data_IF_405883891664
#
_entry.id   IF_405883891664
#
_cell.length_a   1.000
_cell.length_b   1.000
_cell.length_c   1.000
_cell.angle_alpha   90.00
_cell.angle_beta   90.00
_cell.angle_gamma   90.00
#
_symmetry.space_group_name_H-M   'P 1'
#
loop_
_entity.id
_entity.type
_entity.pdbx_description
1 polymer ?
#
# COMPACT_ATOMS: atom_id res chain seq x y z
N UNK A 1 -19.33 -14.40 4.25
CA UNK A 1 -18.73 -13.18 4.34
C UNK A 1 -19.52 -12.25 2.93
N UNK A 2 -19.82 -10.98 2.56
CA UNK A 2 -19.95 -10.19 1.39
C UNK A 2 -18.42 -10.33 0.75
N UNK A 3 -19.14 -10.18 -1.03
CA UNK A 3 -18.05 -10.38 -1.84
C UNK A 3 -17.98 -9.00 -2.40
N UNK A 4 -16.41 -8.18 -2.73
CA UNK A 4 -16.22 -7.14 -3.67
C UNK A 4 -16.79 -7.34 -4.87
N UNK A 5 -17.18 -6.43 -5.44
CA UNK A 5 -17.97 -6.24 -6.98
C UNK A 5 -17.50 -5.38 -7.43
N UNK A 6 -17.92 -5.98 -8.77
CA UNK A 6 -16.96 -4.83 -9.88
C UNK A 6 -17.73 -3.69 -9.80
N UNK A 7 -19.32 -4.09 -10.59
CA UNK A 7 -19.90 -2.56 -9.72
C UNK A 7 -19.56 -1.82 -8.69
N UNK A 8 -19.37 -2.15 -7.61
CA UNK A 8 -18.94 -1.22 -6.56
C UNK A 8 -17.65 -0.99 -6.86
N UNK A 9 -16.65 -1.67 -7.28
CA UNK A 9 -15.22 -0.94 -7.78
C UNK A 9 -15.58 0.04 -8.45
N UNK A 10 -16.13 0.11 -9.94
CA UNK A 10 -16.17 1.34 -11.15
C UNK A 10 -16.95 2.15 -10.70
N UNK A 11 -17.52 2.43 -9.25
CA UNK A 11 -18.38 3.60 -8.58
C UNK A 11 -17.42 3.92 -7.70
N UNK A 12 -16.06 3.61 -7.43
CA UNK A 12 -15.04 4.63 -6.94
C UNK A 12 -14.36 5.25 -7.53
N UNK A 13 -14.25 5.14 -8.81
CA UNK A 13 -13.58 6.09 -9.94
C UNK A 13 -14.50 6.89 -10.65
N UNK A 14 -15.03 8.16 -10.76
CA UNK A 14 -15.62 8.47 -11.42
C UNK A 14 -14.96 8.98 -12.42
N UNK A 15 -15.25 9.71 -13.83
CA UNK A 15 -14.63 10.32 -14.79
C UNK A 15 -13.75 11.31 -14.47
N UNK A 16 -12.45 11.37 -15.18
CA UNK A 16 -11.40 12.34 -14.64
C UNK A 16 -12.10 13.85 -15.45
N UNK A 17 -12.18 14.80 -14.50
CA UNK A 17 -12.72 16.29 -15.45
C UNK A 17 -11.75 16.63 -16.42
N UNK A 18 -11.61 16.74 -17.41
CA UNK A 18 -10.87 17.71 -18.83
C UNK A 18 -10.30 19.23 -17.58
N UNK A 19 -10.40 19.51 -16.69
CA UNK A 19 -9.83 20.70 -16.11
C UNK A 19 -8.96 20.15 -15.01
N UNK A 20 -9.00 19.13 -14.94
CA UNK A 20 -8.01 17.89 -13.87
C UNK A 20 -6.74 18.76 -13.78
N UNK A 21 -5.92 18.73 -12.85
CA UNK A 21 -4.07 19.19 -13.10
C UNK A 21 -3.61 18.17 -11.57
N UNK A 22 -2.35 17.93 -11.61
CA UNK A 22 -1.73 16.90 -11.04
C UNK A 22 -2.28 17.28 -9.45
N UNK A 23 -2.07 18.37 -8.82
CA UNK A 23 -3.13 18.64 -7.48
C UNK A 23 -4.00 17.96 -7.24
N UNK A 24 -5.22 17.89 -7.90
CA UNK A 24 -6.54 17.11 -7.74
C UNK A 24 -6.72 15.72 -7.69
N UNK A 25 -5.44 14.80 -8.06
CA UNK A 25 -4.91 13.21 -8.17
C UNK A 25 -4.22 13.49 -6.42
N UNK A 26 -3.78 14.42 -5.74
CA UNK A 26 -3.21 14.10 -4.65
C UNK A 26 -1.55 14.00 -4.88
N UNK A 27 -0.68 13.79 -3.67
CA UNK A 27 0.47 13.80 -3.78
C UNK A 27 0.71 12.62 -2.84
N UNK A 28 1.15 11.86 -2.63
CA UNK A 28 1.53 10.50 -2.45
C UNK A 28 3.19 10.38 -2.04
N UNK A 29 3.37 10.48 -0.38
CA UNK A 29 5.28 10.24 0.02
C UNK A 29 4.63 9.13 0.68
N UNK A 30 5.71 8.30 -0.16
CA UNK A 30 6.29 7.19 0.06
C UNK A 30 7.44 6.82 0.75
N UNK A 31 7.40 6.27 1.63
CA UNK A 31 8.69 6.73 3.25
C UNK A 31 8.99 4.92 2.53
N UNK A 32 10.08 4.20 1.51
CA UNK A 32 10.17 3.03 1.28
C UNK A 32 11.98 2.75 1.19
N UNK A 33 12.25 1.37 1.18
CA UNK A 33 13.05 0.99 0.37
C UNK A 33 14.41 1.48 1.51
N UNK A 34 15.32 0.53 1.49
CA UNK A 34 16.60 0.45 2.17
C UNK A 34 17.89 -0.08 1.38
N UNK A 35 18.88 0.27 1.57
CA UNK A 35 19.99 0.21 0.86
C UNK A 35 19.97 -1.40 0.14
N UNK A 36 19.50 -2.56 0.91
CA UNK A 36 19.30 -4.05 0.54
C UNK A 36 18.09 -4.00 -0.01
N UNK A 37 17.15 -3.38 0.01
CA UNK A 37 15.74 -3.50 -1.01
C UNK A 37 14.98 -2.49 -1.69
N UNK A 38 16.05 -1.81 -2.60
CA UNK A 38 15.61 -0.87 -3.62
C UNK A 38 14.75 -1.55 -4.66
N UNK A 39 14.13 -2.65 -4.53
CA UNK A 39 12.90 -3.33 -5.77
C UNK A 39 11.87 -3.06 -4.86
N UNK A 40 11.68 -3.17 -3.87
CA UNK A 40 10.25 -2.75 -3.01
C UNK A 40 9.76 -1.72 -3.16
N UNK A 41 10.75 -0.63 -3.25
CA UNK A 41 10.43 1.07 -3.25
C UNK A 41 10.24 0.93 -4.84
N UNK A 42 10.57 0.22 -5.99
CA UNK A 42 10.40 0.52 -6.83
C UNK A 42 9.39 0.11 -7.57
N UNK A 43 9.01 -1.25 -7.34
CA UNK A 43 7.35 -1.71 -7.49
C UNK A 43 6.24 -0.83 -6.60
N UNK A 44 6.15 -0.52 -5.21
CA UNK A 44 5.21 0.31 -4.47
C UNK A 44 4.97 1.73 -5.35
N UNK A 45 6.22 2.31 -5.56
CA UNK A 45 6.02 3.88 -6.31
C UNK A 45 5.53 3.63 -7.72
N UNK A 46 6.27 2.65 -8.84
CA UNK A 46 5.66 2.10 -9.84
C UNK A 46 3.84 2.13 -9.88
N UNK A 47 3.75 1.25 -8.93
CA UNK A 47 2.13 1.00 -8.57
C UNK A 47 1.64 2.04 -8.62
N UNK A 48 1.97 3.12 -7.63
CA UNK A 48 1.49 4.37 -7.00
C UNK A 48 1.58 5.14 -8.58
N UNK A 49 2.10 5.53 -9.34
CA UNK A 49 2.37 6.27 -10.47
C UNK A 49 0.87 4.93 -11.41
N UNK A 50 1.11 4.47 -11.71
CA UNK A 50 0.14 3.37 -12.15
C UNK A 50 -1.34 3.63 -12.07
N UNK A 51 -1.30 3.46 -10.61
CA UNK A 51 -2.21 3.83 -9.77
C UNK A 51 -3.29 5.17 -10.01
N UNK A 52 -2.75 6.44 -10.53
CA UNK A 52 -3.05 7.43 -11.18
C UNK A 52 -3.24 8.69 -10.12
N UNK A 53 -2.18 8.74 -8.71
CA UNK A 53 -1.93 9.69 -8.32
C UNK A 53 -1.00 10.90 -8.85
N UNK A 54 -1.50 12.25 -8.57
CA UNK A 54 -1.07 13.03 -9.22
C UNK A 54 0.13 13.41 -8.90
N UNK A 55 1.09 13.41 -7.71
CA UNK A 55 2.18 13.58 -7.68
C UNK A 55 2.86 12.39 -6.77
N UNK A 56 3.72 11.35 -6.71
CA UNK A 56 4.12 10.63 -6.21
C UNK A 56 6.02 11.23 -5.21
N UNK A 57 6.05 11.55 -4.45
CA UNK A 57 7.55 11.73 -3.60
C UNK A 57 8.04 10.66 -3.09
N UNK A 58 9.39 10.00 -3.00
CA UNK A 58 9.94 8.89 -2.39
C UNK A 58 10.87 9.57 -1.99
N UNK A 59 10.49 9.63 -0.53
CA UNK A 59 11.93 9.08 0.41
C UNK A 59 12.54 7.95 0.57
N UNK A 60 13.62 7.74 -0.03
CA UNK A 60 14.14 6.58 0.04
C UNK A 60 16.15 7.06 -0.08
N UNK A 61 16.80 5.98 0.64
CA UNK A 61 18.16 5.71 0.72
C UNK A 61 19.06 6.53 -0.23
N UNK A 62 19.86 7.19 -0.56
CA UNK A 62 20.55 7.88 -1.42
C UNK A 62 21.09 6.73 -2.51
N UNK A 63 21.60 5.79 -1.64
CA UNK A 63 21.99 5.10 -2.64
C UNK A 63 21.13 4.21 -4.08
N UNK A 64 19.73 4.02 -3.20
CA UNK A 64 18.88 3.95 -4.34
C UNK A 64 18.46 4.62 -6.03
N UNK A 65 18.70 6.14 -5.37
CA UNK A 65 18.44 7.05 -6.58
C UNK A 65 18.59 6.63 -7.70
N UNK A 66 20.25 6.13 -8.32
CA UNK A 66 20.47 6.20 -9.46
C UNK A 66 19.90 4.63 -9.95
N UNK A 67 19.55 4.05 -8.84
CA UNK A 67 19.08 2.58 -9.75
C UNK A 67 17.33 2.57 -9.89
N UNK A 68 16.86 3.97 -9.15
CA UNK A 68 15.25 4.23 -9.20
C UNK A 68 14.95 5.30 -10.50
N UNK A 69 15.87 6.03 -10.60
CA UNK A 69 15.93 7.68 -11.44
C UNK A 69 15.38 6.50 -12.82
N UNK A 70 16.90 5.17 -12.70
CA UNK A 70 17.12 4.98 -14.08
C UNK A 70 15.94 4.30 -15.29
N UNK A 71 14.46 3.82 -14.18
CA UNK A 71 13.67 3.03 -14.33
C UNK A 71 12.33 3.91 -14.03
N UNK A 72 11.92 4.77 -13.73
CA UNK A 72 11.05 5.91 -12.58
C UNK A 72 11.22 7.62 -12.96
N UNK A 73 10.78 7.87 -13.93
CA UNK A 73 11.14 9.18 -14.32
C UNK A 73 10.23 10.10 -13.95
N UNK A 74 8.97 9.47 -13.30
CA UNK A 74 7.57 10.44 -13.20
C UNK A 74 7.69 10.66 -11.68
N UNK A 75 9.04 10.16 -10.74
CA UNK A 75 8.70 10.19 -9.40
C UNK A 75 9.57 11.61 -8.77
N UNK A 76 8.98 12.37 -7.84
CA UNK A 76 9.98 13.23 -7.14
C UNK A 76 10.93 12.40 -6.01
N UNK A 77 12.39 12.12 -6.12
CA UNK A 77 13.30 11.51 -5.31
C UNK A 77 13.23 12.72 -4.27
N UNK A 78 13.45 12.23 -2.73
CA UNK A 78 13.57 12.76 -1.85
C UNK A 78 14.70 11.74 -0.98
N UNK A 79 15.95 12.48 -1.55
CA UNK A 79 17.38 11.15 -0.64
C UNK A 79 17.34 11.58 0.02
N UNK A 80 17.64 9.95 1.45
CA UNK A 80 17.34 9.87 3.00
C UNK A 80 18.98 9.72 3.11
N UNK A 81 19.55 10.28 4.19
CA UNK A 81 20.19 10.01 4.86
C UNK A 81 20.34 8.72 6.03
N UNK A 82 21.35 7.58 5.82
CA UNK A 82 21.37 6.64 5.93
C UNK A 82 21.78 6.01 7.57
N UNK A 83 21.38 5.25 8.43
CA UNK A 83 22.35 4.58 9.64
C UNK A 83 23.62 3.46 8.96
N UNK A 84 24.46 3.27 9.48
CA UNK A 84 25.30 2.55 8.99
C UNK A 84 24.96 1.40 8.61
N UNK A 85 24.34 0.76 8.44
CA UNK A 85 23.53 -0.47 7.78
C UNK A 85 22.43 -0.49 7.04
N UNK A 86 22.34 1.05 6.58
CA UNK A 86 21.36 1.14 5.29
C UNK A 86 20.30 1.75 5.44
N UNK A 87 19.78 1.72 6.28
CA UNK A 87 18.50 2.23 6.23
C UNK A 87 18.38 3.74 7.14
N UNK A 88 17.48 4.00 6.77
CA UNK A 88 16.12 5.41 7.33
C UNK A 88 16.97 5.99 8.42
N UNK A 89 17.88 7.26 8.48
CA UNK A 89 17.54 7.46 10.22
C UNK A 89 16.90 8.90 10.09
N UNK A 90 15.83 8.55 11.14
CA UNK A 90 14.97 10.21 11.36
C UNK A 90 15.99 11.13 11.81
N UNK A 91 16.89 11.23 12.66
CA UNK A 91 17.69 12.43 13.00
C UNK A 91 18.27 12.94 12.30
N UNK A 92 18.97 12.52 11.10
CA UNK A 92 19.19 13.13 9.55
C UNK A 92 18.32 13.38 8.45
N UNK A 93 16.76 13.22 8.66
CA UNK A 93 16.26 13.52 7.81
C UNK A 93 15.00 14.73 8.64
N UNK A 94 14.79 14.55 9.67
CA UNK A 94 13.66 15.05 10.07
C UNK A 94 13.00 16.14 9.60
N UNK A 95 13.99 17.39 9.50
CA UNK A 95 13.50 18.84 8.59
C UNK A 95 12.72 18.25 7.39
N UNK A 96 13.72 17.53 6.40
CA UNK A 96 12.66 17.05 4.76
C UNK A 96 11.68 15.91 5.19
N UNK A 97 11.87 15.43 6.07
CA UNK A 97 10.51 14.44 6.47
C UNK A 97 9.17 15.28 6.87
N UNK A 98 9.42 15.91 7.65
CA UNK A 98 8.56 16.96 8.25
C UNK A 98 7.63 18.12 7.44
N UNK A 99 8.81 18.70 6.29
CA UNK A 99 8.25 18.90 5.30
C UNK A 99 7.33 18.20 4.18
N UNK A 100 8.50 17.36 3.65
CA UNK A 100 6.90 16.33 2.52
C UNK A 100 5.78 15.73 3.65
N UNK A 101 5.69 15.30 4.93
CA UNK A 101 4.70 14.85 5.41
C UNK A 101 3.61 16.12 5.49
N UNK A 102 3.24 16.96 5.31
CA UNK A 102 2.86 18.60 6.05
C UNK A 102 2.06 18.15 4.31
N UNK A 103 2.51 18.01 3.14
CA UNK A 103 2.47 18.16 1.83
C UNK A 103 1.76 17.20 1.84
N UNK A 104 1.65 15.94 1.83
CA UNK A 104 1.21 14.73 1.23
C UNK A 104 -0.56 14.70 1.76
N UNK A 105 -1.22 13.74 0.94
CA UNK A 105 -2.48 13.39 0.36
C UNK A 105 -2.57 12.40 1.18
N UNK A 106 -1.48 11.78 1.51
CA UNK A 106 -1.87 10.27 1.74
C UNK A 106 -0.11 9.22 2.01
N UNK A 107 0.17 8.68 2.89
CA UNK A 107 1.73 8.42 2.85
C UNK A 107 1.87 6.55 3.04
N UNK A 108 2.28 6.41 2.26
CA UNK A 108 3.16 4.97 2.65
C UNK A 108 4.27 4.66 3.25
N UNK A 109 4.45 3.76 4.19
CA UNK A 109 5.70 3.65 5.12
C UNK A 109 5.50 2.04 4.87
N UNK A 110 6.59 1.38 4.89
CA UNK A 110 7.29 0.29 5.24
C UNK A 110 7.88 -0.99 4.14
N UNK A 111 7.47 -0.68 3.27
CA UNK A 111 8.07 -1.15 1.91
C UNK A 111 9.24 -1.57 1.65
N UNK A 112 10.33 -2.79 2.23
CA UNK A 112 11.97 -2.76 2.34
C UNK A 112 12.50 -1.74 3.36
N UNK A 113 12.05 -1.08 4.11
CA UNK A 113 12.74 -0.32 5.06
C UNK A 113 13.70 -0.98 5.85
N UNK A 114 13.44 -2.16 6.46
CA UNK A 114 14.20 -2.74 7.29
C UNK A 114 13.27 -3.06 8.70
N UNK A 115 13.75 -4.07 9.50
CA UNK A 115 13.65 -4.16 10.79
C UNK A 115 13.82 -3.85 12.03
N UNK A 116 14.57 -2.47 12.45
CA UNK A 116 15.54 -2.40 13.27
C UNK A 116 14.71 -1.27 14.09
N UNK A 117 15.58 -0.65 15.20
CA UNK A 117 15.20 0.09 15.74
C UNK A 117 15.08 1.57 15.18
N UNK A 118 15.92 1.55 14.34
CA UNK A 118 15.67 2.75 13.05
C UNK A 118 14.44 3.18 12.78
N UNK A 119 13.98 2.13 12.03
CA UNK A 119 12.90 2.02 10.84
C UNK A 119 11.54 2.15 12.55
N UNK A 120 11.91 1.51 13.38
CA UNK A 120 11.02 1.58 14.84
C UNK A 120 10.67 3.23 15.26
N UNK A 121 12.14 4.00 15.25
CA UNK A 121 11.86 5.40 15.35
C UNK A 121 11.48 6.66 14.53
N UNK A 122 11.60 5.90 13.23
CA UNK A 122 10.80 6.68 11.93
C UNK A 122 9.60 6.56 11.99
N UNK A 123 8.88 5.17 12.28
CA UNK A 123 7.58 4.68 12.56
C UNK A 123 6.82 5.97 13.43
N UNK A 124 7.67 5.62 14.94
CA UNK A 124 7.13 6.49 15.71
C UNK A 124 6.93 7.87 15.76
N UNK A 125 7.95 8.65 14.83
CA UNK A 125 7.77 10.29 14.14
C UNK A 125 7.21 10.52 13.30
N UNK A 126 6.74 9.43 12.51
CA UNK A 126 5.98 9.60 11.01
C UNK A 126 4.29 9.39 11.64
N UNK A 127 3.97 8.75 12.49
CA UNK A 127 2.52 8.85 13.31
C UNK A 127 2.17 9.56 14.00
N UNK A 128 3.58 10.50 14.64
CA UNK A 128 3.02 11.68 15.71
C UNK A 128 2.51 12.72 14.58
N UNK A 129 3.25 12.86 13.28
CA UNK A 129 3.24 14.00 12.23
C UNK A 129 2.08 13.69 11.06
N UNK A 130 1.61 12.94 11.19
CA UNK A 130 0.81 12.53 9.91
C UNK A 130 -0.85 12.76 10.27
N UNK A 131 -1.37 13.45 9.12
CA UNK A 131 -2.74 13.92 9.92
C UNK A 131 -3.46 13.22 8.68
N UNK A 132 -2.83 12.60 7.20
CA UNK A 132 -3.83 12.36 6.36
C UNK A 132 -3.53 10.50 6.57
N UNK A 133 -4.26 10.24 5.47
CA UNK A 133 -4.26 8.65 5.64
C UNK A 133 -3.07 7.93 5.33
N UNK A 134 -3.02 6.86 6.05
CA UNK A 134 -1.23 6.30 6.10
C UNK A 134 -1.15 5.16 6.53
N UNK A 135 -0.97 4.22 5.16
CA UNK A 135 -0.79 2.83 4.41
C UNK A 135 0.87 2.38 5.04
N UNK A 136 0.04 1.32 6.06
CA UNK A 136 1.91 0.63 6.72
C UNK A 136 1.54 -0.70 6.37
N UNK A 137 2.86 -1.45 5.02
CA UNK A 137 3.19 -2.45 4.97
C UNK A 137 4.39 -2.54 5.35
N UNK A 138 4.31 -4.29 5.20
CA UNK A 138 5.82 -5.51 5.75
C UNK A 138 6.53 -4.40 6.75
N UNK A 139 8.09 -3.80 7.11
CA UNK A 139 8.47 -3.85 7.94
C UNK A 139 8.17 -2.58 9.01
N UNK A 140 7.00 -1.94 8.17
CA UNK A 140 6.32 -0.38 8.68
C UNK A 140 5.51 -1.62 10.01
N UNK A 141 5.14 -2.44 9.46
CA UNK A 141 3.96 -3.44 10.49
C UNK A 141 4.81 -4.42 11.63
N UNK A 142 6.47 -4.96 10.78
CA UNK A 142 6.77 -5.39 11.57
C UNK A 142 7.26 -3.92 12.85
N UNK A 143 7.67 -2.93 12.40
CA UNK A 143 8.11 -2.10 13.46
C UNK A 143 6.87 -1.23 14.60
N UNK A 144 5.26 -1.64 14.12
CA UNK A 144 4.43 -1.64 14.68
C UNK A 144 4.34 -2.49 16.02
N UNK A 145 3.97 -3.47 15.15
CA UNK A 145 4.36 -5.02 16.60
C UNK A 145 5.36 -4.96 17.18
N UNK A 146 6.26 -4.50 16.86
CA UNK A 146 7.56 -3.94 18.11
C UNK A 146 7.18 -2.95 18.85
N UNK A 147 6.85 -1.97 18.38
CA UNK A 147 6.02 -0.07 19.21
C UNK A 147 4.52 -0.47 19.47
N UNK A 148 4.10 -1.23 20.32
CA UNK A 148 2.94 -1.37 20.23
C UNK A 148 2.20 -0.59 21.04
N UNK A 149 2.96 0.47 21.77
CA UNK A 149 2.59 1.59 22.29
C UNK A 149 1.93 2.77 21.21
N UNK A 150 2.65 2.78 19.86
CA UNK A 150 1.70 3.51 18.76
C UNK A 150 0.53 2.86 18.14
N UNK A 151 -0.06 2.03 18.87
CA UNK A 151 -1.15 1.98 18.10
C UNK A 151 -2.49 2.84 19.47
N UNK A 152 -1.63 2.75 20.62
CA UNK A 152 -2.74 3.67 21.12
C UNK A 152 -3.07 5.47 20.42
N UNK A 153 -2.04 5.44 19.42
CA UNK A 153 -2.09 7.15 18.63
C UNK A 153 -3.57 7.11 17.32
N UNK A 154 -3.66 5.54 17.04
CA UNK A 154 -3.84 4.83 16.19
C UNK A 154 -4.88 5.85 15.55
N UNK A 155 -5.75 5.94 14.38
CA UNK A 155 -6.36 7.02 13.77
C UNK A 155 -7.22 6.11 12.62
N UNK A 156 -8.28 6.47 12.62
CA UNK A 156 -9.78 5.86 11.52
C UNK A 156 -9.04 5.66 9.95
N UNK A 157 -7.99 6.99 9.41
CA UNK A 157 -7.16 6.83 8.49
C UNK A 157 -6.17 6.15 8.61
N UNK A 158 -5.80 5.09 9.06
CA UNK A 158 -4.75 3.62 8.86
C UNK A 158 -5.31 3.00 7.92
N UNK A 159 -4.43 2.39 7.60
CA UNK A 159 -4.74 1.50 6.89
C UNK A 159 -3.88 0.18 6.81
N UNK A 160 -3.67 -0.88 7.67
CA UNK A 160 -2.60 -2.01 7.46
C UNK A 160 -2.84 -2.87 6.60
N UNK A 161 -1.68 -3.47 6.22
CA UNK A 161 -2.16 -4.45 5.10
C UNK A 161 -1.61 -5.91 5.43
N UNK A 162 -1.18 -6.35 6.58
CA UNK A 162 -0.86 -7.45 7.00
C UNK A 162 -0.71 -8.69 6.42
N UNK A 163 0.07 -9.78 5.70
CA UNK A 163 0.21 -11.01 5.45
C UNK A 163 -0.01 -11.83 7.14
N UNK A 164 -0.90 -13.36 6.99
CA UNK A 164 -0.69 -13.95 8.19
C UNK A 164 0.19 -14.00 9.08
N UNK A 165 1.22 -13.19 8.91
CA UNK A 165 2.60 -13.61 9.54
C UNK A 165 2.95 -12.17 9.89
N UNK A 166 2.86 -11.33 9.08
CA UNK A 166 2.84 -9.73 9.76
C UNK A 166 1.20 -9.61 11.29
N UNK A 167 0.21 -10.29 10.63
CA UNK A 167 -1.23 -10.20 11.36
C UNK A 167 -0.88 -10.88 12.84
N UNK A 168 -0.54 -11.93 12.81
CA UNK A 168 0.31 -12.83 13.78
C UNK A 168 1.54 -12.27 14.93
N UNK A 169 2.28 -11.55 14.12
CA UNK A 169 2.98 -10.76 15.27
C UNK A 169 1.99 -9.55 15.93
N UNK A 170 1.54 -8.93 15.16
CA UNK A 170 0.63 -7.33 15.53
C UNK A 170 -0.45 -7.94 16.53
N UNK A 171 -1.04 -9.12 16.48
CA UNK A 171 -2.31 -9.49 17.57
C UNK A 171 -1.82 -10.62 19.09
N UNK A 172 -0.42 -10.96 19.03
CA UNK A 172 0.34 -11.72 19.69
C UNK A 172 0.12 -12.77 19.71
N UNK A 173 0.12 -13.88 18.15
CA UNK A 173 -0.26 -15.06 17.89
C UNK A 173 0.69 -15.78 17.04
N UNK A 174 -0.04 -16.67 16.72
CA UNK A 174 0.62 -17.42 15.39
C UNK A 174 0.08 -17.57 14.40
N UNK A 175 1.05 -17.53 13.27
CA UNK A 175 0.60 -17.82 11.45
C UNK A 175 -0.22 -18.94 11.48
N UNK A 176 -0.49 -19.87 12.09
CA UNK A 176 -0.91 -20.93 11.86
C UNK A 176 -2.66 -20.91 12.75
N UNK A 177 -2.67 -20.22 14.12
CA UNK A 177 -4.11 -19.68 14.50
C UNK A 177 -4.14 -18.69 13.38
N UNK A 178 -3.88 -17.84 12.88
CA UNK A 178 -4.31 -16.70 12.16
C UNK A 178 -4.94 -17.72 10.43
N UNK A 179 -4.18 -18.52 10.21
CA UNK A 179 -4.65 -18.97 8.52
C UNK A 179 -6.10 -19.85 9.45
N UNK A 180 -5.87 -20.60 10.53
CA UNK A 180 -6.90 -21.26 10.50
C UNK A 180 -8.07 -20.74 10.56
N UNK A 181 -8.57 -19.23 10.98
CA UNK A 181 -9.59 -18.54 10.86
C UNK A 181 -9.67 -17.24 10.81
N UNK A 182 -8.79 -16.92 9.66
CA UNK A 182 -8.42 -15.20 9.01
C UNK A 182 -10.19 -14.51 9.24
N UNK A 183 -11.27 -14.67 9.10
CA UNK A 183 -12.13 -13.73 9.34
C UNK A 183 -12.19 -13.33 10.76
N UNK A 184 -11.91 -15.07 11.77
CA UNK A 184 -12.32 -14.20 13.18
C UNK A 184 -11.41 -13.56 13.50
N UNK A 185 -10.27 -13.68 13.04
CA UNK A 185 -8.57 -12.76 13.23
C UNK A 185 -8.71 -11.40 13.29
N UNK A 186 -9.20 -10.73 12.16
CA UNK A 186 -9.52 -9.83 11.55
C UNK A 186 -10.74 -9.41 12.71
N UNK A 187 -11.53 -9.57 12.83
CA UNK A 187 -12.67 -8.67 13.41
C UNK A 187 -12.41 -9.05 14.81
N UNK A 188 -11.39 -9.61 15.78
CA UNK A 188 -11.18 -9.44 16.86
C UNK A 188 -10.20 -8.89 17.35
N UNK A 189 -9.17 -8.61 15.82
CA UNK A 189 -8.22 -6.98 15.84
C UNK A 189 -9.03 -6.06 15.48
N UNK A 190 -9.96 -6.01 14.59
CA UNK A 190 -10.83 -4.57 14.29
C UNK A 190 -11.67 -4.17 15.51
N UNK A 191 -11.97 -5.06 16.66
CA UNK A 191 -12.46 -4.76 17.72
C UNK A 191 -11.70 -3.10 18.67
N UNK A 192 -10.59 -3.14 18.57
CA UNK A 192 -9.38 -2.43 19.33
C UNK A 192 -8.78 -1.55 18.29
N UNK A 193 -8.81 -1.71 16.49
CA UNK A 193 -8.40 -1.14 15.56
C UNK A 193 -8.84 -0.48 15.13
N UNK A 194 -9.28 1.24 15.18
CA UNK A 194 -10.26 1.85 14.74
C UNK A 194 -10.19 2.18 12.89
N UNK A 195 -9.00 1.95 12.20
CA UNK A 195 -8.32 2.27 11.07
C UNK A 195 -9.09 0.82 10.03
N UNK A 196 -8.62 0.38 8.63
CA UNK A 196 -8.52 -0.20 7.84
C UNK A 196 -7.83 -1.38 7.60
N UNK A 197 -8.08 -3.06 8.05
CA UNK A 197 -7.30 -3.66 8.27
C UNK A 197 -7.42 -4.57 6.71
N UNK A 198 -6.32 -4.76 5.94
CA UNK A 198 -6.79 -5.51 4.66
C UNK A 198 -5.58 -6.68 5.53
N UNK A 199 -6.63 -7.85 5.60
CA UNK A 199 -5.60 -9.23 6.00
C UNK A 199 -5.48 -9.92 4.51
N UNK A 200 -4.23 -9.90 3.99
CA UNK A 200 -3.98 -10.23 2.99
C UNK A 200 -3.78 -11.96 2.70
N UNK A 201 -4.39 -12.55 1.52
CA UNK A 201 -4.39 -14.39 1.17
C UNK A 201 -5.04 -14.27 0.19
N UNK A 202 -5.31 -15.56 0.22
CA UNK A 202 -6.66 -15.98 -1.23
C UNK A 202 -7.95 -15.62 -0.14
N UNK A 203 -8.46 -15.17 -0.90
CA UNK A 203 -9.88 -14.15 -0.71
C UNK A 203 -9.23 -13.17 0.42
N UNK A 204 -8.64 -12.11 0.12
CA UNK A 204 -8.48 -10.98 1.12
C UNK A 204 -9.04 -10.37 2.10
N UNK A 205 -9.16 -10.37 3.15
CA UNK A 205 -10.00 -9.50 3.95
C UNK A 205 -9.97 -7.80 4.30
N UNK A 206 -10.94 -7.12 3.58
CA UNK A 206 -11.28 -5.74 4.33
C UNK A 206 -11.93 -5.53 5.03
N UNK A 207 -11.84 -5.15 6.61
CA UNK A 207 -12.38 -4.85 7.82
C UNK A 207 -12.01 -3.59 8.20
N UNK A 208 -13.09 -2.77 8.51
CA UNK A 208 -12.89 -1.25 8.86
C UNK A 208 -14.34 -1.53 10.75
N UNK A 209 -13.91 -1.31 11.26
CA UNK A 209 -15.06 -1.97 12.66
C UNK A 209 -15.56 -3.38 12.14
N UNK A 210 -17.01 -3.42 11.93
CA UNK A 210 -17.74 -4.10 12.16
C UNK A 210 -18.05 -4.72 10.50
N UNK A 211 -17.54 -3.89 9.57
CA UNK A 211 -18.03 -3.78 8.47
C UNK A 211 -16.85 -4.78 7.86
N UNK A 212 -17.37 -6.01 7.22
CA UNK A 212 -15.67 -6.26 6.81
C UNK A 212 -16.12 -7.44 5.32
N UNK A 213 -15.68 -7.47 4.37
CA UNK A 213 -16.19 -7.63 2.64
C UNK A 213 -15.14 -8.58 2.26
N UNK A 214 -14.36 -9.57 1.64
CA UNK A 214 -13.93 -10.25 0.87
C UNK A 214 -13.44 -10.27 -0.57
N UNK A 215 -12.29 -10.15 -0.73
CA UNK A 215 -11.91 -9.76 -2.89
C UNK A 215 -11.79 -11.19 -3.10
N UNK A 216 -12.56 -11.12 -4.39
CA UNK A 216 -12.85 -12.67 -4.94
C UNK A 216 -11.81 -12.81 -6.18
N UNK A 217 -11.13 -11.63 -6.20
CA UNK A 217 -10.05 -11.66 -7.28
C UNK A 217 -8.22 -12.20 -6.70
N UNK A 218 -7.57 -12.36 -8.03
CA UNK A 218 -6.61 -12.99 -7.95
C UNK A 218 -6.18 -14.49 -7.79
N UNK A 219 -4.77 -15.06 -8.13
CA UNK A 219 -4.60 -16.18 -8.13
C UNK A 219 -3.00 -16.66 -7.38
N UNK A 220 -2.99 -17.81 -7.25
CA UNK A 220 -1.94 -18.52 -7.01
C UNK A 220 -0.50 -17.78 -7.47
N UNK A 221 -0.17 -17.72 -8.61
CA UNK A 221 0.81 -16.86 -9.26
C UNK A 221 1.49 -15.30 -8.46
N UNK A 222 0.37 -15.15 -7.46
CA UNK A 222 0.63 -13.91 -6.83
C UNK A 222 1.31 -13.69 -5.28
N UNK A 223 1.72 -15.04 -5.13
CA UNK A 223 2.08 -15.82 -3.73
C UNK A 223 3.60 -15.49 -4.06
N UNK A 224 4.63 -14.43 -4.54
CA UNK A 224 5.32 -13.86 -4.76
C UNK A 224 5.99 -12.68 -3.79
N UNK A 225 7.35 -12.82 -3.20
CA UNK A 225 8.35 -11.11 -2.79
C UNK A 225 7.98 -10.08 -3.84
N UNK A 226 7.16 -9.05 -3.49
CA UNK A 226 6.87 -8.01 -4.24
C UNK A 226 5.29 -7.42 -4.74
N UNK A 227 4.76 -8.80 -4.58
CA UNK A 227 3.34 -8.54 -4.67
C UNK A 227 2.69 -7.71 -3.88
N UNK A 228 2.76 -7.74 -2.59
CA UNK A 228 2.71 -6.91 -1.30
C UNK A 228 2.99 -5.84 -2.00
N UNK A 229 4.00 -5.15 -2.20
CA UNK A 229 4.57 -3.93 -2.42
C UNK A 229 3.96 -3.08 -2.98
N UNK A 230 3.36 -3.87 -4.36
CA UNK A 230 2.12 -3.21 -5.40
C UNK A 230 1.28 -3.22 -4.82
N UNK A 231 0.33 -4.09 -4.29
CA UNK A 231 -1.06 -3.43 -3.27
C UNK A 231 -0.89 -2.40 -2.38
N UNK A 232 0.36 -2.65 -2.29
CA UNK A 232 0.14 -1.16 -0.83
C UNK A 232 0.09 0.29 -1.45
N UNK A 233 1.21 0.23 -2.93
CA UNK A 233 1.67 1.65 -3.90
C UNK A 233 0.43 1.60 -4.56
N UNK A 234 -0.49 0.43 -5.00
CA UNK A 234 -2.27 1.05 -5.61
C UNK A 234 -2.94 1.62 -4.33
N UNK A 235 -3.08 1.05 -2.93
CA UNK A 235 -4.17 1.58 -1.76
C UNK A 235 -3.75 2.98 -1.42
N UNK A 236 -2.16 3.11 -1.17
CA UNK A 236 -1.84 4.30 -1.40
C UNK A 236 -2.18 5.29 -1.90
N UNK A 237 -1.94 5.19 -3.12
CA UNK A 237 -2.14 6.03 -4.74
C UNK A 237 -3.63 6.56 -4.50
N UNK A 238 -5.08 5.54 -4.45
CA UNK A 238 -5.99 5.82 -4.03
C UNK A 238 -6.45 6.66 -3.01
N UNK A 239 -5.78 5.87 -1.82
CA UNK A 239 -5.99 7.34 -0.93
C UNK A 239 -6.07 8.87 -1.05
N UNK A 240 -4.85 8.46 -1.73
CA UNK A 240 -4.06 10.36 -1.88
C UNK A 240 -5.09 10.82 -2.87
N UNK A 241 -5.93 10.27 -3.56
CA UNK A 241 -6.73 10.60 -4.59
C UNK A 241 -8.34 10.56 -3.86
N UNK A 242 -7.89 10.99 -2.44
CA UNK A 242 -9.69 11.18 -1.92
C UNK A 242 -10.38 9.64 -1.68
N UNK A 243 -9.90 8.55 -1.92
CA UNK A 243 -11.20 7.66 -1.62
C UNK A 243 -10.71 7.59 -0.20
N UNK A 244 -11.75 7.38 0.83
CA UNK A 244 -11.76 7.20 2.27
C UNK A 244 -10.84 5.41 2.29
N UNK A 245 -10.40 5.37 3.29
CA UNK A 245 -9.54 4.45 4.05
C UNK A 245 -9.89 2.96 3.24
N UNK A 246 -11.20 2.63 3.91
CA UNK A 246 -12.12 1.75 3.17
C UNK A 246 -12.17 1.37 1.73
N UNK A 247 -12.50 2.62 1.12
CA UNK A 247 -12.57 2.47 -0.45
C UNK A 247 -11.84 2.13 -1.38
N UNK A 248 -10.44 2.49 -0.79
CA UNK A 248 -9.09 2.81 -1.18
C UNK A 248 -9.01 1.16 -0.86
N UNK A 249 -8.89 0.78 0.04
CA UNK A 249 -8.57 -0.83 0.24
C UNK A 249 -9.28 -1.84 -0.57
N UNK A 250 -10.40 -1.74 -0.55
CA UNK A 250 -11.66 -2.01 -1.24
C UNK A 250 -10.52 -2.76 -2.87
N UNK A 251 -10.75 -1.05 -3.55
CA UNK A 251 -10.31 -0.82 -5.11
C UNK A 251 -9.30 -1.04 -4.89
N UNK A 252 -7.95 -0.83 -4.04
CA UNK A 252 -6.65 -1.60 -4.18
C UNK A 252 -6.77 -3.14 -4.11
N UNK A 253 -7.48 -4.09 -3.20
CA UNK A 253 -7.33 -5.63 -3.16
C UNK A 253 -7.68 -5.93 -4.29
N UNK A 254 -9.29 -5.81 -5.15
CA UNK A 254 -9.94 -5.59 -6.02
C UNK A 254 -8.95 -5.69 -7.41
N UNK A 255 -8.52 -4.63 -7.51
CA UNK A 255 -7.65 -4.44 -9.40
C UNK A 255 -6.32 -4.54 -8.80
N UNK A 256 -5.14 -4.76 -7.64
CA UNK A 256 -4.83 -5.67 -7.69
C UNK A 256 -4.58 -7.46 -8.22
N UNK A 257 -5.72 -7.35 -7.26
CA UNK A 257 -6.01 -9.06 -7.86
C UNK A 257 -6.26 -9.13 -9.75
N UNK A 258 -7.00 -8.56 -9.66
CA UNK A 258 -7.55 -8.50 -11.15
C UNK A 258 -6.01 -8.31 -12.06
N UNK A 259 -5.59 -7.43 -11.80
CA UNK A 259 -4.55 -7.17 -12.66
C UNK A 259 -3.29 -8.71 -12.73
N UNK A 260 -3.38 -9.46 -11.43
CA UNK A 260 -2.70 -10.79 -10.96
C UNK A 260 -3.39 -11.43 -12.05
N UNK A 261 -4.90 -11.31 -12.00
CA UNK A 261 -5.32 -12.87 -13.10
C UNK A 261 -4.75 -12.49 -14.73
N UNK A 262 -4.51 -10.80 -15.01
CA UNK A 262 -4.69 -10.56 -16.44
C UNK A 262 -2.84 -10.78 -16.39
N UNK A 263 -2.25 -10.79 -15.22
CA UNK A 263 -0.78 -11.59 -15.33
C UNK A 263 -0.83 -12.99 -15.94
N UNK A 264 -1.58 -13.65 -15.20
CA UNK A 264 -1.53 -15.23 -15.02
C UNK A 264 -1.95 -15.20 -16.18
N UNK A 265 -2.89 -15.03 -16.92
CA UNK A 265 -3.24 -15.21 -18.15
C UNK A 265 -2.69 -15.16 -19.41
N UNK A 266 -1.56 -14.15 -19.34
CA UNK A 266 -0.24 -13.95 -20.47
C UNK A 266 1.32 -14.62 -20.03
N UNK A 267 1.31 -14.83 -18.95
CA UNK A 267 2.54 -15.56 -18.27
C UNK A 267 2.22 -17.03 -17.76
N UNK A 268 1.13 -17.11 -17.26
CA UNK A 268 1.27 -18.81 -16.22
C UNK A 268 1.17 -18.15 -14.89
N UNK A 269 0.70 -18.74 -14.50
CA UNK A 269 0.36 -18.46 -12.54
C UNK A 269 2.30 -18.89 -11.89
N UNK A 270 3.08 -19.74 -12.92
CA UNK A 270 4.29 -20.13 -12.51
C UNK A 270 5.33 -18.68 -13.06
N UNK A 271 4.91 -18.23 -13.86
CA UNK A 271 6.21 -17.31 -14.49
C UNK A 271 5.81 -15.86 -14.08
N UNK A 272 4.70 -15.84 -14.25
CA UNK A 272 4.67 -14.31 -13.55
C UNK A 272 5.14 -13.87 -12.61
N UNK A 273 5.42 -12.47 -12.52
CA UNK A 273 6.51 -11.79 -11.96
C UNK A 273 5.38 -10.43 -11.23
N UNK A 274 5.67 -9.67 -9.93
CA UNK A 274 5.04 -8.64 -9.40
C UNK A 274 4.95 -7.48 -10.31
N UNK A 275 6.21 -7.57 -10.82
CA UNK A 275 6.46 -6.18 -12.32
C UNK A 275 5.45 -6.73 -13.42
N UNK A 276 4.85 -7.70 -13.56
CA UNK A 276 3.39 -7.86 -14.53
C UNK A 276 2.66 -7.74 -14.36
N UNK A 277 2.31 -7.83 -13.11
CA UNK A 277 1.05 -6.79 -12.52
C UNK A 277 1.03 -5.68 -12.61
N UNK A 278 2.19 -4.73 -12.85
CA UNK A 278 2.09 -3.56 -13.30
C UNK A 278 1.70 -3.00 -14.58
N UNK A 279 2.38 -3.93 -15.23
CA UNK A 279 2.31 -4.36 -16.87
C UNK A 279 0.71 -3.91 -17.17
N UNK A 280 -0.09 -4.98 -16.43
CA UNK A 280 -1.05 -5.27 -16.66
C UNK A 280 -2.20 -4.29 -15.97
N UNK A 281 -1.96 -3.31 -14.96
CA UNK A 281 -2.70 -2.21 -14.50
C UNK A 281 -3.19 -1.16 -15.77
N UNK A 282 -2.45 -1.16 -16.87
CA UNK A 282 -3.39 -0.22 -17.43
C UNK A 282 -4.30 -0.30 -18.60
N UNK A 283 -4.40 -1.86 -18.56
CA UNK A 283 -5.86 -3.21 -18.90
C UNK A 283 -6.82 -2.98 -17.92
N UNK A 284 -6.22 -3.33 -16.95
CA UNK A 284 -7.20 -2.96 -15.74
C UNK A 284 -8.25 -1.71 -15.67
N UNK A 285 -7.41 -0.63 -16.26
CA UNK A 285 -8.20 1.05 -16.11
C UNK A 285 -8.82 1.22 -17.38
N UNK A 286 -8.03 0.33 -18.40
CA UNK A 286 -9.21 1.08 -19.45
C UNK A 286 -10.41 -0.21 -19.44
N UNK A 287 -10.76 -1.55 -18.95
CA UNK A 287 -12.01 -2.14 -18.16
C UNK A 287 -12.83 -1.14 -18.03
N UNK A 288 -12.20 -0.66 -17.18
CA UNK A 288 -12.99 0.09 -15.70
C UNK A 288 -13.39 1.71 -16.68
N UNK A 289 -12.76 2.47 -17.74
CA UNK A 289 -13.28 3.07 -18.44
C UNK A 289 -14.49 2.79 -19.72
N UNK A 290 -14.11 1.37 -20.44
CA UNK A 290 -15.17 1.21 -20.91
C UNK A 290 -16.71 0.90 -20.60
N UNK A 291 -16.30 0.13 -18.86
CA UNK A 291 -17.22 0.03 -18.47
C UNK A 291 -18.55 1.07 -17.93
N UNK A 292 -18.03 2.30 -17.64
CA UNK A 292 -18.56 3.86 -17.44
C UNK A 292 -19.09 4.58 -19.15
N UNK A 293 -18.61 4.12 -19.96
CA UNK A 293 -18.98 4.96 -20.96
C UNK A 293 -20.56 3.81 -21.35
N UNK A 294 -20.34 2.43 -21.02
CA UNK A 294 -21.44 1.66 -21.67
C UNK A 294 -22.60 2.19 -20.77
N UNK A 295 -22.04 2.56 -19.38
CA UNK A 295 -23.21 3.74 -18.62
C UNK A 295 -24.31 4.60 -18.69
N UNK A 296 -23.50 5.38 -19.71
CA UNK A 296 -23.71 6.78 -19.94
C UNK A 296 -24.32 7.02 -21.60
N UNK A 297 -24.56 5.69 -22.21
CA UNK A 297 -25.45 5.16 -23.22
C UNK A 297 -26.52 4.50 -22.78
#
# INVERSE_FOLDING_TARGET
MQELSWKTICGYFPKRNRNSHKGTFGTLLCITGSNRMPGACALSTLAALRSGAGLVKVATTERNLPILASQIYEAVYLPMQTTKIGEICWEKNAVVLQSALKQASAVLIGCGLGNTAATQELLRNVVNLVECPLIMDADGLNALASCIDIMQKQKPNWILTPHPGEMARLSGTTTAAVQANRPQCAAEFCKQFSGTLVLKGAGTIIQQGTTAIQNPTGNPGMSRGGSGDVLAGMIAAFAAQGLSPYDAACAGAYLHGLAGDFAAARYSEQAMLPQDLLHCLPEVFLKLEQERTAKEQ
#
